data_IF_204527342898
#
_entry.id   IF_204527342898
#
_cell.length_a   1.000
_cell.length_b   1.000
_cell.length_c   1.000
_cell.angle_alpha   90.00
_cell.angle_beta   90.00
_cell.angle_gamma   90.00
#
_symmetry.space_group_name_H-M   'P 1'
#
loop_
_entity.id
_entity.type
_entity.pdbx_description
1 polymer ?
#
# COMPACT_ATOMS: atom_id res chain seq x y z
N UNK A 1 -21.50 24.53 -16.04
CA UNK A 1 -20.22 23.41 -15.84
C UNK A 1 -19.26 23.88 -16.07
N UNK A 2 -19.07 23.67 -14.99
CA UNK A 2 -17.31 24.38 -14.49
C UNK A 2 -16.93 23.70 -14.49
N UNK A 3 -15.67 23.39 -15.82
CA UNK A 3 -14.31 23.14 -16.07
C UNK A 3 -13.29 22.82 -14.90
N UNK A 4 -13.02 21.54 -14.45
CA UNK A 4 -12.01 21.39 -13.12
C UNK A 4 -10.57 21.88 -13.70
N UNK A 5 -10.21 23.07 -13.11
CA UNK A 5 -8.97 24.00 -13.80
C UNK A 5 -7.62 23.05 -13.66
N UNK A 6 -7.12 22.70 -14.76
CA UNK A 6 -5.40 22.26 -14.98
C UNK A 6 -4.58 22.86 -13.78
N UNK A 7 -4.39 21.68 -12.49
CA UNK A 7 -3.09 22.66 -11.72
C UNK A 7 -2.40 22.06 -11.74
N UNK A 8 -1.51 21.05 -12.63
CA UNK A 8 -0.44 20.61 -12.88
C UNK A 8 0.86 21.43 -12.76
N UNK A 9 0.60 22.44 -13.52
CA UNK A 9 1.57 23.29 -13.31
C UNK A 9 2.09 24.18 -11.91
N UNK A 10 0.88 24.41 -11.28
CA UNK A 10 1.14 24.50 -9.73
C UNK A 10 1.82 23.43 -9.07
N UNK A 11 1.43 22.34 -9.19
CA UNK A 11 1.90 20.80 -9.05
C UNK A 11 3.79 20.70 -9.04
N UNK A 12 4.33 20.97 -10.41
CA UNK A 12 5.32 21.20 -11.07
C UNK A 12 6.13 22.25 -10.40
N UNK A 13 5.66 23.13 -9.91
CA UNK A 13 6.34 23.94 -9.54
C UNK A 13 6.56 24.20 -7.75
N UNK A 14 5.33 23.65 -7.33
CA UNK A 14 5.52 22.95 -5.81
C UNK A 14 6.57 21.91 -5.49
N UNK A 15 7.00 21.20 -6.72
CA UNK A 15 8.16 20.14 -6.53
C UNK A 15 9.61 20.62 -6.62
N UNK A 16 9.52 21.50 -7.11
CA UNK A 16 11.28 22.19 -7.64
C UNK A 16 11.27 23.04 -6.67
N UNK A 17 10.36 24.10 -6.05
CA UNK A 17 10.56 24.43 -4.49
C UNK A 17 11.34 23.66 -3.21
N UNK A 18 10.71 22.18 -3.44
CA UNK A 18 11.04 21.56 -2.22
C UNK A 18 12.51 20.50 -2.78
N UNK A 19 12.77 20.23 -4.26
CA UNK A 19 13.74 19.74 -4.67
C UNK A 19 15.12 20.22 -4.56
N UNK A 20 15.21 21.60 -4.41
CA UNK A 20 15.83 22.64 -4.19
C UNK A 20 16.74 22.69 -2.80
N UNK A 21 16.01 22.57 -1.93
CA UNK A 21 16.45 22.25 -0.53
C UNK A 21 16.66 21.21 0.00
N UNK A 22 16.84 20.16 -1.15
CA UNK A 22 17.42 18.85 -0.71
C UNK A 22 19.49 18.09 -1.06
N UNK A 23 20.13 19.51 -0.44
CA UNK A 23 21.36 19.85 -1.00
C UNK A 23 22.27 20.48 0.27
N UNK A 24 22.12 20.15 1.42
CA UNK A 24 22.96 20.77 3.00
C UNK A 24 22.49 19.23 4.05
N UNK A 25 23.81 18.73 4.25
CA UNK A 25 23.59 17.35 5.22
C UNK A 25 23.77 18.26 6.34
N UNK A 26 22.36 18.55 6.85
CA UNK A 26 22.98 18.82 8.02
C UNK A 26 21.65 18.19 9.37
N UNK A 27 22.17 17.41 10.56
CA UNK A 27 21.77 16.72 11.01
C UNK A 27 20.73 16.99 12.10
N UNK A 28 19.87 17.77 11.40
CA UNK A 28 18.88 18.31 12.64
C UNK A 28 17.25 17.48 12.19
N UNK A 29 17.06 16.49 13.10
CA UNK A 29 15.68 15.67 13.23
C UNK A 29 14.55 16.82 13.37
N UNK A 30 14.12 17.83 12.58
CA UNK A 30 13.02 18.25 12.45
C UNK A 30 12.08 17.73 12.56
N UNK A 31 10.81 17.79 12.98
CA UNK A 31 9.84 17.00 13.20
C UNK A 31 9.22 17.06 12.09
N UNK A 32 8.47 16.09 11.44
CA UNK A 32 8.05 15.92 10.14
C UNK A 32 6.69 16.78 10.13
N UNK A 33 6.89 17.54 9.23
CA UNK A 33 5.81 18.82 8.62
C UNK A 33 4.62 17.36 8.39
N UNK A 34 3.46 18.16 8.67
CA UNK A 34 2.23 17.36 8.33
C UNK A 34 1.86 16.79 6.70
N UNK A 35 2.66 17.36 5.52
CA UNK A 35 2.70 16.92 4.32
C UNK A 35 3.83 15.94 4.49
N UNK A 36 4.78 15.60 4.97
CA UNK A 36 5.58 14.15 5.16
C UNK A 36 5.05 13.22 6.06
N UNK A 37 4.01 13.72 6.96
CA UNK A 37 3.25 12.63 7.61
C UNK A 37 2.06 12.06 6.55
N UNK A 38 1.61 12.69 5.59
CA UNK A 38 0.82 12.15 4.73
C UNK A 38 1.23 11.69 3.71
N UNK A 39 2.74 12.04 3.33
CA UNK A 39 3.20 11.34 1.94
C UNK A 39 3.65 9.38 2.57
N UNK A 40 3.88 9.31 3.79
CA UNK A 40 4.32 8.34 4.75
C UNK A 40 3.22 7.78 4.79
N UNK A 41 2.20 7.69 4.94
CA UNK A 41 0.74 7.45 5.11
C UNK A 41 0.54 6.87 3.92
N UNK A 42 0.49 7.72 2.63
CA UNK A 42 -0.20 7.65 1.24
C UNK A 42 0.89 5.94 0.82
N UNK A 43 2.42 6.39 0.95
CA UNK A 43 3.34 5.46 0.44
C UNK A 43 2.98 3.81 1.18
N UNK A 44 2.81 4.07 2.54
CA UNK A 44 2.21 2.61 3.56
C UNK A 44 1.00 2.38 2.89
N UNK A 45 -0.42 3.26 2.37
CA UNK A 45 -1.32 3.40 2.05
C UNK A 45 -1.50 2.24 0.84
N UNK A 46 -0.53 2.60 -0.48
CA UNK A 46 -0.02 2.08 -1.64
C UNK A 46 0.21 0.90 -1.56
N UNK A 47 1.30 0.70 -0.63
CA UNK A 47 2.17 -1.23 -0.34
C UNK A 47 1.11 -1.92 0.19
N UNK A 48 0.11 -1.54 0.84
CA UNK A 48 -1.03 -2.25 1.35
C UNK A 48 -2.15 -2.52 -0.15
N UNK A 49 -2.16 -1.57 -0.28
CA UNK A 49 -3.39 -1.73 -1.62
C UNK A 49 -2.49 -2.55 -2.38
N UNK A 50 -1.50 -2.89 -3.21
CA UNK A 50 -0.64 -3.79 -3.69
C UNK A 50 -0.70 -4.88 -3.04
N UNK A 51 -0.81 -5.36 -1.65
CA UNK A 51 -0.66 -6.40 -0.99
C UNK A 51 -1.96 -6.93 -1.46
N UNK A 52 -3.11 -6.86 -1.19
CA UNK A 52 -4.70 -6.78 -1.24
C UNK A 52 -4.87 -7.08 -2.42
N UNK A 53 -4.22 -6.71 -3.89
CA UNK A 53 -4.66 -7.01 -5.34
C UNK A 53 -3.59 -8.75 -5.15
N UNK A 54 -2.68 -8.25 -4.63
CA UNK A 54 -1.77 -9.69 -5.08
C UNK A 54 -2.42 -10.77 -3.93
N UNK A 55 -3.41 -11.14 -2.68
CA UNK A 55 -4.14 -11.98 -2.18
C UNK A 55 -5.41 -12.18 -3.06
N UNK A 56 -5.95 -11.15 -3.66
CA UNK A 56 -6.58 -11.03 -5.11
C UNK A 56 -6.57 -11.71 -5.67
N UNK A 57 -5.53 -12.20 -6.02
CA UNK A 57 -4.83 -12.83 -7.69
C UNK A 57 -4.71 -13.76 -6.58
N UNK A 58 -4.07 -14.60 -5.64
CA UNK A 58 -4.18 -16.38 -5.35
C UNK A 58 -5.21 -16.60 -4.84
N UNK A 59 -6.12 -15.88 -4.35
CA UNK A 59 -7.81 -16.33 -4.13
C UNK A 59 -8.43 -16.74 -5.66
N UNK A 60 -8.04 -15.88 -6.79
CA UNK A 60 -8.37 -16.39 -8.05
C UNK A 60 -7.78 -17.79 -8.33
N UNK A 61 -6.53 -17.86 -8.27
CA UNK A 61 -6.22 -19.33 -8.41
C UNK A 61 -6.57 -20.30 -7.74
N UNK A 62 -6.52 -20.56 -6.30
CA UNK A 62 -7.23 -21.05 -5.63
C UNK A 62 -8.69 -21.92 -5.86
N UNK A 63 -9.70 -20.45 -6.13
CA UNK A 63 -10.46 -20.92 -6.95
C UNK A 63 -10.96 -21.59 -8.04
N UNK A 64 -9.71 -21.41 -8.97
CA UNK A 64 -9.39 -22.49 -10.04
C UNK A 64 -9.04 -23.53 -10.14
N UNK A 65 -8.10 -23.83 -8.96
CA UNK A 65 -7.60 -25.24 -9.00
C UNK A 65 -8.49 -25.82 -8.07
N UNK A 66 -9.60 -25.59 -6.92
CA UNK A 66 -11.14 -25.91 -6.02
C UNK A 66 -11.58 -26.38 -7.69
N UNK A 67 -12.08 -25.23 -8.61
CA UNK A 67 -13.12 -26.29 -9.45
C UNK A 67 -12.39 -27.30 -10.68
N UNK A 68 -11.09 -27.43 -10.43
CA UNK A 68 -10.70 -28.13 -11.64
C UNK A 68 -10.07 -29.50 -10.42
N UNK A 69 -11.48 -30.24 -10.45
CA UNK A 69 -11.65 -31.64 -10.37
C UNK A 69 -10.78 -32.40 -11.00
N UNK A 70 -9.59 -32.33 -11.35
CA UNK A 70 -8.92 -33.43 -12.18
C UNK A 70 -7.95 -34.66 -11.35
N UNK A 71 -8.77 -36.19 -11.38
CA UNK A 71 -8.80 -37.11 -11.28
C UNK A 71 -7.63 -37.84 -11.43
N UNK A 72 -6.61 -36.86 -12.05
CA UNK A 72 -4.83 -37.77 -12.48
C UNK A 72 -4.03 -36.92 -11.80
N UNK A 73 -4.41 -35.82 -11.60
CA UNK A 73 -3.59 -34.67 -10.56
C UNK A 73 -4.47 -33.73 -9.42
N UNK A 74 -4.19 -34.39 -8.22
CA UNK A 74 -4.59 -34.26 -7.22
C UNK A 74 -4.56 -32.61 -6.86
N UNK A 75 -5.52 -31.64 -7.05
CA UNK A 75 -4.64 -29.98 -6.68
C UNK A 75 -4.57 -29.82 -5.05
N UNK A 76 -4.41 -31.03 -4.12
CA UNK A 76 -4.78 -31.25 -2.88
C UNK A 76 -3.32 -30.13 -2.17
N UNK A 77 -2.28 -30.38 -2.52
CA UNK A 77 -1.29 -29.76 -1.87
C UNK A 77 -1.10 -28.41 -2.26
N UNK A 78 -1.00 -28.25 -3.87
CA UNK A 78 -1.03 -27.04 -4.09
C UNK A 78 -2.19 -25.70 -3.67
N UNK A 79 -3.24 -26.43 -3.53
CA UNK A 79 -4.52 -25.70 -2.80
C UNK A 79 -3.97 -25.55 -1.20
N UNK A 80 -3.33 -26.58 -0.18
CA UNK A 80 -2.89 -26.45 1.03
C UNK A 80 -1.72 -25.41 0.90
N UNK A 81 -1.18 -25.18 0.06
CA UNK A 81 0.27 -24.23 -0.13
C UNK A 81 -0.33 -22.68 -0.41
N UNK A 82 -0.93 -22.24 -1.81
CA UNK A 82 -1.88 -20.62 -1.72
C UNK A 82 -2.39 -20.70 -0.57
N UNK A 83 -3.49 -22.19 0.09
CA UNK A 83 -4.16 -21.06 1.33
C UNK A 83 -3.47 -20.85 2.22
N UNK A 84 -2.34 -21.64 2.96
CA UNK A 84 -1.13 -21.11 3.36
C UNK A 84 -1.03 -19.70 3.54
N UNK A 85 -0.39 -19.26 1.97
CA UNK A 85 0.00 -18.06 1.71
C UNK A 85 -1.08 -16.84 1.37
N UNK A 86 -2.25 -17.24 1.17
CA UNK A 86 -3.36 -16.24 1.06
C UNK A 86 -3.35 -16.26 3.20
N UNK A 87 -3.47 -16.85 4.06
CA UNK A 87 -3.37 -16.91 5.28
C UNK A 87 -2.42 -16.07 5.66
N UNK A 88 -1.09 -16.37 5.23
CA UNK A 88 -0.09 -15.24 5.64
C UNK A 88 -0.10 -14.01 5.35
N UNK A 89 -0.76 -14.08 3.98
CA UNK A 89 -0.98 -12.35 3.18
C UNK A 89 -1.57 -11.74 4.01
N UNK A 90 -2.95 -12.15 4.39
CA UNK A 90 -3.82 -11.49 4.85
C UNK A 90 -3.54 -11.07 6.70
N UNK A 91 -2.46 -11.64 7.08
CA UNK A 91 -1.69 -11.51 8.67
C UNK A 91 -1.16 -10.72 8.20
N UNK A 92 -0.64 -10.51 7.04
CA UNK A 92 0.58 -9.60 7.20
C UNK A 92 0.03 -7.97 6.61
N UNK A 93 -0.86 -8.44 5.85
CA UNK A 93 -2.15 -6.82 5.58
C UNK A 93 -2.49 -5.80 7.13
N UNK A 94 -2.93 -7.08 8.12
CA UNK A 94 -3.40 -6.71 9.19
C UNK A 94 -2.73 -6.32 10.15
N UNK A 95 -0.98 -6.85 10.26
CA UNK A 95 -0.25 -5.99 11.13
C UNK A 95 0.51 -4.28 10.21
N UNK A 96 0.40 -4.23 8.69
CA UNK A 96 0.67 -2.95 8.08
C UNK A 96 -0.26 -2.01 8.50
N UNK A 97 -1.58 -2.88 8.62
CA UNK A 97 -2.80 -1.91 8.96
C UNK A 97 -2.97 -1.03 10.11
N UNK A 98 -2.48 -2.04 11.23
CA UNK A 98 -2.30 -1.58 12.71
C UNK A 98 -1.13 -0.84 12.52
N UNK A 99 -0.11 -0.56 11.96
CA UNK A 99 0.98 0.13 12.20
C UNK A 99 0.35 1.50 11.43
N UNK A 100 -0.24 1.47 10.65
CA UNK A 100 -1.20 2.80 9.84
C UNK A 100 -1.84 3.39 10.84
N UNK A 101 -2.87 2.83 11.43
CA UNK A 101 -3.92 3.47 12.39
C UNK A 101 -3.01 4.32 13.74
N UNK A 102 -1.73 3.68 13.86
CA UNK A 102 -0.93 4.20 15.22
C UNK A 102 -0.48 5.65 14.52
N UNK A 103 -0.51 5.86 12.85
CA UNK A 103 -0.24 7.20 12.34
C UNK A 103 -1.17 8.12 12.79
N UNK A 104 -0.87 9.32 14.30
CA UNK A 104 -2.13 9.93 14.58
C UNK A 104 -2.54 10.66 13.33
N UNK A 105 -4.16 10.31 13.27
CA UNK A 105 -5.30 11.07 13.02
C UNK A 105 -4.84 12.38 14.41
N UNK A 106 -4.21 13.18 13.29
CA UNK A 106 -4.25 14.41 14.15
C UNK A 106 -5.15 14.81 15.31
N UNK A 107 -4.62 15.12 16.74
CA UNK A 107 -5.86 15.31 17.45
C UNK A 107 -6.37 16.27 17.01
N UNK A 108 -8.00 16.56 17.11
CA UNK A 108 -8.16 18.17 16.71
C UNK A 108 -8.31 18.77 18.26
N UNK A 109 -7.33 19.43 18.59
CA UNK A 109 -7.77 20.41 19.55
C UNK A 109 -7.54 21.56 18.86
#
# INVERSE_FOLDING_TARGET
MTAAANRTDDFLKCCQQFSSSAVSPSLSKKPPTPIQENVQFNAAASDVSKEIHQVTTRLQQLTMLVRQNNMFNDPTEAINELAALVKKDITDINVQLDNLQVSPRSLSC
#
